data_IF_716816031685
#
_entry.id   IF_716816031685
#
_cell.length_a   1.000
_cell.length_b   1.000
_cell.length_c   1.000
_cell.angle_alpha   90.00
_cell.angle_beta   90.00
_cell.angle_gamma   90.00
#
_symmetry.space_group_name_H-M   'P 1'
#
loop_
_entity.id
_entity.type
_entity.pdbx_description
1 polymer ?
#
# COMPACT_ATOMS: atom_id res chain seq x y z
N UNK A 1 9.28 32.58 4.14
CA UNK A 1 9.82 31.42 4.60
C UNK A 1 9.70 30.55 5.49
N UNK A 2 8.50 30.23 5.03
CA UNK A 2 7.74 28.73 6.55
C UNK A 2 8.70 27.73 6.41
N UNK A 3 9.48 27.96 7.73
CA UNK A 3 10.20 26.47 7.98
C UNK A 3 9.55 25.52 8.35
N UNK A 4 9.67 24.38 7.34
CA UNK A 4 8.69 23.21 7.75
C UNK A 4 9.96 21.85 8.58
N UNK A 5 9.51 21.72 9.36
CA UNK A 5 10.34 20.82 10.12
C UNK A 5 9.53 19.14 9.79
N UNK A 6 10.53 18.26 9.61
CA UNK A 6 9.95 17.06 8.78
C UNK A 6 9.91 16.17 10.21
N UNK A 7 8.28 15.59 10.82
CA UNK A 7 8.35 15.29 12.05
C UNK A 7 8.41 13.61 11.37
N UNK A 8 8.41 12.66 10.60
CA UNK A 8 8.39 11.31 10.51
C UNK A 8 8.89 11.42 8.87
N UNK A 9 9.89 9.60 8.92
CA UNK A 9 9.50 9.54 7.28
C UNK A 9 9.79 8.10 7.42
N UNK A 10 9.56 7.30 6.43
CA UNK A 10 9.02 6.27 5.85
C UNK A 10 9.71 5.65 4.34
N UNK A 11 10.44 4.36 5.30
CA UNK A 11 10.91 4.07 3.72
C UNK A 11 10.22 2.63 3.77
N UNK A 12 10.19 2.10 2.13
CA UNK A 12 9.58 0.63 1.90
C UNK A 12 9.92 0.32 0.70
N UNK A 13 9.74 -1.48 1.20
CA UNK A 13 10.28 -2.09 -0.23
C UNK A 13 9.67 -1.54 -1.73
N UNK A 14 9.67 -2.56 -2.54
CA UNK A 14 8.57 -2.17 -3.99
C UNK A 14 7.41 -2.65 -3.35
N UNK A 15 6.92 -3.19 -3.07
CA UNK A 15 5.59 -3.75 -2.67
C UNK A 15 4.99 -3.37 -1.34
N UNK A 16 5.55 -2.49 -0.78
CA UNK A 16 4.90 -1.41 0.32
C UNK A 16 5.09 -1.90 1.79
N UNK A 17 5.94 -2.98 1.73
CA UNK A 17 6.35 -3.31 3.52
C UNK A 17 7.30 -2.64 3.93
N UNK A 18 6.70 -1.83 5.20
CA UNK A 18 7.91 -0.97 6.11
C UNK A 18 9.37 -1.57 6.02
N UNK A 19 10.11 -0.92 5.26
CA UNK A 19 11.76 -1.14 5.64
C UNK A 19 12.51 -0.43 6.82
N UNK A 20 12.10 1.03 6.99
CA UNK A 20 12.32 1.92 8.26
C UNK A 20 11.51 2.71 8.34
N UNK A 21 11.37 3.27 9.97
CA UNK A 21 10.44 4.56 10.35
C UNK A 21 11.40 5.41 10.79
N UNK A 22 11.49 6.57 10.66
CA UNK A 22 12.53 7.59 11.32
C UNK A 22 11.90 8.99 11.38
N UNK A 23 12.38 9.12 12.70
CA UNK A 23 11.25 10.62 13.45
C UNK A 23 10.80 10.30 14.68
N UNK A 24 10.04 11.29 15.22
CA UNK A 24 8.80 10.70 16.34
C UNK A 24 8.13 8.69 15.75
N UNK A 25 8.43 8.38 16.91
CA UNK A 25 8.25 7.00 16.38
C UNK A 25 6.67 6.61 16.75
N UNK A 26 6.32 7.64 18.27
CA UNK A 26 4.87 7.74 18.50
C UNK A 26 3.79 8.18 17.36
N UNK A 27 4.44 9.31 16.64
CA UNK A 27 3.86 9.79 15.47
C UNK A 27 3.72 9.03 14.30
N UNK A 28 4.98 8.46 14.09
CA UNK A 28 5.04 7.36 12.84
C UNK A 28 4.68 6.29 12.77
N UNK A 29 3.90 5.81 13.93
CA UNK A 29 2.87 4.54 14.11
C UNK A 29 1.70 5.56 14.06
N UNK A 30 1.51 6.36 14.42
CA UNK A 30 -0.31 6.17 14.78
C UNK A 30 -0.97 6.96 13.31
N UNK A 31 -0.10 7.10 12.49
CA UNK A 31 -0.16 7.86 10.86
C UNK A 31 -0.28 6.70 10.31
N UNK A 32 -1.92 6.57 9.52
CA UNK A 32 -2.49 5.59 8.84
C UNK A 32 -2.11 5.73 7.76
N UNK A 33 -2.03 6.94 6.97
CA UNK A 33 -1.57 7.46 5.89
C UNK A 33 -0.48 7.18 5.32
N UNK A 34 0.14 6.15 4.22
CA UNK A 34 1.38 4.98 4.20
C UNK A 34 1.98 5.42 3.05
N UNK A 35 2.30 3.78 2.65
CA UNK A 35 2.47 3.64 1.35
C UNK A 35 1.86 4.02 0.10
N UNK A 36 2.09 4.50 -0.95
CA UNK A 36 1.17 5.18 -2.33
C UNK A 36 0.12 6.03 -1.15
N UNK A 37 0.40 6.53 -0.21
CA UNK A 37 -0.82 7.27 0.89
C UNK A 37 -2.39 6.36 0.69
N UNK A 38 -2.18 4.77 0.69
CA UNK A 38 -3.27 3.74 1.13
C UNK A 38 -3.37 4.00 2.76
N UNK A 39 -4.59 3.79 3.12
CA UNK A 39 -4.69 3.23 4.59
C UNK A 39 -4.35 2.19 5.06
N UNK A 40 -3.37 2.09 5.87
CA UNK A 40 -2.85 1.15 6.64
C UNK A 40 -3.18 0.89 7.87
N UNK A 41 -3.81 -0.33 7.89
CA UNK A 41 -4.54 -0.82 8.90
C UNK A 41 -3.67 -1.68 9.97
N UNK A 42 -3.18 -0.81 11.26
CA UNK A 42 -2.05 -1.26 11.87
C UNK A 42 -2.10 -2.78 12.37
N UNK A 43 -3.80 -3.33 12.82
CA UNK A 43 -3.98 -5.04 13.02
C UNK A 43 -3.68 -5.80 12.20
N UNK A 44 -3.99 -5.63 10.99
CA UNK A 44 -3.57 -6.74 10.15
C UNK A 44 -2.18 -6.44 8.93
N UNK A 45 -1.81 -5.55 9.26
CA UNK A 45 -0.51 -4.67 8.48
C UNK A 45 -1.11 -4.87 6.68
N UNK A 46 -2.29 -4.71 6.83
CA UNK A 46 -2.58 -4.41 5.70
C UNK A 46 -2.93 -2.86 4.71
N UNK A 47 -3.02 -2.42 3.64
CA UNK A 47 -3.52 -1.18 3.07
C UNK A 47 -5.17 -1.75 2.03
N UNK A 48 -5.79 -0.26 2.76
CA UNK A 48 -7.07 -0.17 2.27
C UNK A 48 -6.79 0.69 1.15
N UNK A 49 -7.31 0.34 -0.10
CA UNK A 49 -7.12 0.95 -1.35
C UNK A 49 -9.03 1.15 -1.99
N UNK A 50 -9.94 1.48 -0.82
CA UNK A 50 -10.87 1.86 -0.74
C UNK A 50 -11.65 1.15 -1.60
N UNK A 51 -11.49 0.24 -2.50
CA UNK A 51 -12.71 -1.56 -2.72
C UNK A 51 -12.02 -3.09 -2.16
N UNK A 52 -10.64 -2.51 -1.90
CA UNK A 52 -9.93 -3.98 -1.41
C UNK A 52 -9.27 -3.88 -0.54
N UNK A 53 -8.67 -4.77 -0.08
CA UNK A 53 -7.25 -4.75 1.16
C UNK A 53 -6.58 -5.26 0.48
N UNK A 54 -4.93 -4.91 0.46
CA UNK A 54 -3.80 -5.69 -0.48
C UNK A 54 -3.01 -5.98 1.01
N UNK A 55 -2.23 -6.95 0.89
CA UNK A 55 -1.17 -7.57 1.59
C UNK A 55 0.48 -7.11 0.52
N UNK A 56 1.38 -6.33 1.30
CA UNK A 56 2.15 -6.44 0.80
C UNK A 56 3.43 -7.40 0.92
N UNK A 57 3.07 -7.79 2.28
CA UNK A 57 3.84 -9.28 2.28
C UNK A 57 3.38 -10.91 1.40
N UNK A 58 2.61 -10.79 1.24
CA UNK A 58 2.25 -12.04 -0.22
C UNK A 58 1.66 -10.96 -1.53
N UNK A 59 2.57 -10.06 -1.75
CA UNK A 59 2.55 -9.33 -3.01
C UNK A 59 0.54 -9.06 -3.52
N UNK A 60 0.20 -9.30 -2.97
CA UNK A 60 -1.86 -9.53 -3.75
C UNK A 60 -2.79 -9.16 -2.76
N UNK A 61 -3.61 -8.96 -3.44
CA UNK A 61 -4.90 -8.46 -3.25
C UNK A 61 -5.58 -9.55 -2.43
N UNK A 62 -6.54 -9.03 -0.97
CA UNK A 62 -7.10 -10.31 -0.28
C UNK A 62 -8.39 -10.99 -0.89
N UNK A 63 -8.78 -10.36 -2.21
CA UNK A 63 -10.47 -10.36 -2.76
C UNK A 63 -10.33 -9.94 -4.41
N UNK A 64 -10.83 -11.04 -4.48
CA UNK A 64 -10.78 -10.25 -6.48
C UNK A 64 -11.20 -9.52 -6.95
N UNK A 65 -10.69 -9.03 -7.84
CA UNK A 65 -11.36 -7.69 -8.44
C UNK A 65 -12.58 -7.58 -9.16
N UNK A 66 -13.86 -6.94 -8.85
CA UNK A 66 -15.22 -6.86 -9.52
C UNK A 66 -15.08 -6.26 -10.97
N UNK A 67 -14.06 -5.71 -11.57
CA UNK A 67 -14.26 -4.76 -12.29
C UNK A 67 -13.72 -6.13 -13.50
N UNK A 68 -13.14 -7.12 -13.36
CA UNK A 68 -12.67 -7.61 -14.05
C UNK A 68 -13.74 -8.96 -14.72
N UNK A 69 -14.68 -8.14 -15.59
CA UNK A 69 -15.26 -8.44 -16.68
C UNK A 69 -14.65 -9.50 -17.73
N UNK A 70 -14.64 -11.17 -17.16
CA UNK A 70 -14.24 -12.25 -17.79
C UNK A 70 -13.96 -12.05 -20.08
N UNK A 71 -13.34 -11.36 -20.38
CA UNK A 71 -13.35 -11.18 -21.68
C UNK A 71 -12.19 -11.49 -21.96
N UNK A 72 -11.13 -11.75 -21.62
CA UNK A 72 -9.74 -12.40 -21.46
C UNK A 72 -9.37 -13.23 -20.78
N UNK A 73 -9.33 -14.67 -20.88
CA UNK A 73 -9.20 -15.97 -19.65
C UNK A 73 -7.71 -15.73 -19.22
N UNK A 74 -7.28 -15.32 -18.36
CA UNK A 74 -5.96 -15.00 -18.13
C UNK A 74 -5.30 -13.89 -16.85
N UNK A 75 -6.45 -13.06 -16.60
CA UNK A 75 -6.44 -11.90 -15.86
C UNK A 75 -6.30 -12.69 -14.18
N UNK A 76 -5.71 -12.10 -13.69
CA UNK A 76 -4.99 -12.85 -11.84
C UNK A 76 -5.81 -11.89 -11.45
N UNK A 77 -6.94 -11.79 -10.66
CA UNK A 77 -8.00 -11.52 -9.84
C UNK A 77 -7.73 -10.78 -8.40
N UNK A 78 -6.29 -11.19 -8.26
CA UNK A 78 -5.97 -10.92 -7.20
C UNK A 78 -4.96 -10.24 -7.02
N UNK A 79 -4.13 -9.63 -8.37
CA UNK A 79 -2.67 -9.07 -8.43
C UNK A 79 -3.00 -7.62 -8.27
N UNK A 80 -1.79 -7.25 -7.69
CA UNK A 80 -1.61 -5.59 -7.55
C UNK A 80 -0.44 -5.18 -8.95
N UNK A 81 -0.74 -4.10 -8.84
CA UNK A 81 -0.22 -2.89 -10.23
C UNK A 81 0.29 -4.31 -11.08
N UNK A 82 -0.10 -4.79 -12.10
CA UNK A 82 0.30 -5.98 -13.26
C UNK A 82 1.48 -6.79 -12.36
N UNK A 83 1.57 -6.72 -10.71
CA UNK A 83 2.86 -7.55 -10.42
C UNK A 83 4.56 -6.58 -10.65
N UNK A 84 4.23 -4.88 -11.00
CA UNK A 84 4.92 -4.43 -11.07
C UNK A 84 4.75 -2.50 -10.63
N UNK A 85 5.07 -3.02 -9.11
CA UNK A 85 4.27 -2.23 -8.25
C UNK A 85 5.32 -0.67 -8.45
N UNK A 86 6.52 -0.39 -8.65
CA UNK A 86 7.51 0.26 -9.34
C UNK A 86 6.84 1.21 -10.48
N UNK A 87 6.82 0.33 -11.71
CA UNK A 87 6.22 1.24 -13.00
C UNK A 87 4.57 1.35 -12.53
N UNK A 88 3.31 0.68 -12.48
CA UNK A 88 2.51 1.01 -12.11
C UNK A 88 1.91 1.06 -10.59
N UNK A 89 0.32 1.91 -10.71
CA UNK A 89 -0.47 2.35 -9.54
C UNK A 89 -1.70 1.86 -9.72
N UNK A 90 -2.00 1.59 -8.38
CA UNK A 90 -3.97 1.01 -8.18
C UNK A 90 -4.34 2.40 -7.60
N UNK A 91 -5.55 1.72 -7.93
CA UNK A 91 -6.06 3.58 -7.69
C UNK A 91 -7.62 2.68 -6.77
#
# INVERSE_FOLDING_TARGET
MFLYSVVCTYQYDAWGNVIQITGDMKIGQLNPIRYRSYYFDSETSFYYLGSRYYNPETCRFLNADEYCLCIDNNQNMYQYCENNPMYYIDN
#
